data_IF_647069911826
#
_entry.id   IF_647069911826
#
_cell.length_a   1.000
_cell.length_b   1.000
_cell.length_c   1.000
_cell.angle_alpha   90.00
_cell.angle_beta   90.00
_cell.angle_gamma   90.00
#
_symmetry.space_group_name_H-M   'P 1'
#
loop_
_entity.id
_entity.type
_entity.pdbx_description
1 polymer ?
#
# COMPACT_ATOMS: atom_id res chain seq x y z
N UNK A 1 26.44 43.04 -10.84
CA UNK A 1 27.12 41.83 -10.44
C UNK A 1 26.35 41.12 -9.15
N UNK A 2 25.42 41.69 -8.47
CA UNK A 2 24.60 41.10 -7.35
C UNK A 2 23.27 40.22 -7.99
N UNK A 3 22.78 40.14 -8.92
CA UNK A 3 21.74 39.33 -8.82
C UNK A 3 22.09 37.78 -9.66
N UNK A 4 23.16 37.96 -9.90
CA UNK A 4 23.71 36.11 -10.42
C UNK A 4 24.29 35.83 -8.92
N UNK A 5 24.24 36.48 -8.09
CA UNK A 5 25.06 35.41 -6.66
C UNK A 5 23.55 35.57 -5.96
N UNK A 6 22.65 36.39 -6.07
CA UNK A 6 21.22 35.79 -4.95
C UNK A 6 20.53 35.18 -5.72
N UNK A 7 20.30 34.58 -7.43
CA UNK A 7 19.91 34.19 -7.64
C UNK A 7 20.62 32.22 -7.57
N UNK A 8 22.43 32.30 -7.33
CA UNK A 8 22.89 30.84 -7.46
C UNK A 8 22.32 30.72 -5.80
N UNK A 9 22.39 31.51 -4.83
CA UNK A 9 21.74 31.13 -3.31
C UNK A 9 20.11 30.86 -3.33
N UNK A 10 19.79 30.92 -4.11
CA UNK A 10 18.18 30.31 -4.00
C UNK A 10 18.08 29.11 -4.72
N UNK A 11 18.50 28.92 -5.59
CA UNK A 11 19.06 27.79 -6.20
C UNK A 11 19.49 26.57 -5.26
N UNK A 12 20.41 26.77 -4.64
CA UNK A 12 21.05 26.30 -3.37
C UNK A 12 20.34 25.65 -2.31
N UNK A 13 19.11 26.87 -1.79
CA UNK A 13 18.09 26.46 -1.04
C UNK A 13 16.86 25.58 -1.37
N UNK A 14 16.77 25.81 -2.87
CA UNK A 14 15.94 25.28 -3.46
C UNK A 14 16.65 23.89 -3.46
N UNK A 15 17.71 23.46 -3.96
CA UNK A 15 17.83 22.36 -4.47
C UNK A 15 18.75 21.48 -2.63
N UNK A 16 18.55 22.60 -2.06
CA UNK A 16 19.09 21.22 -0.58
C UNK A 16 17.25 20.87 0.61
N UNK A 17 16.76 21.74 0.06
CA UNK A 17 14.91 21.11 -0.03
C UNK A 17 14.84 20.01 -0.86
N UNK A 18 14.66 20.20 -2.12
CA UNK A 18 14.67 19.14 -2.88
C UNK A 18 15.36 17.55 -2.45
N UNK A 19 16.59 17.96 -2.05
CA UNK A 19 17.29 16.80 -1.42
C UNK A 19 16.96 16.11 -0.18
N UNK A 20 16.49 16.91 0.61
CA UNK A 20 15.38 16.34 1.96
C UNK A 20 14.29 15.63 1.53
N UNK A 21 13.52 15.86 0.87
CA UNK A 21 12.25 15.24 0.08
C UNK A 21 12.56 13.72 -0.20
N UNK A 22 13.90 13.93 -1.06
CA UNK A 22 14.05 12.82 -2.18
C UNK A 22 14.85 11.74 -0.80
N UNK A 23 15.80 12.24 -0.15
CA UNK A 23 16.17 11.26 0.98
C UNK A 23 14.98 10.85 1.99
N UNK A 24 13.76 11.33 2.37
CA UNK A 24 12.97 10.60 2.79
C UNK A 24 11.93 9.60 2.19
N UNK A 25 12.06 10.28 0.47
CA UNK A 25 10.97 8.98 0.02
C UNK A 25 11.60 7.79 -0.13
N UNK A 26 13.14 8.09 -0.21
CA UNK A 26 13.87 6.86 0.09
C UNK A 26 14.10 5.91 0.68
N UNK A 27 14.60 6.29 1.81
CA UNK A 27 14.05 6.06 3.46
C UNK A 27 12.63 5.40 3.35
N UNK A 28 11.55 5.83 2.77
CA UNK A 28 10.20 5.09 3.03
C UNK A 28 9.96 3.76 2.20
N UNK A 29 10.61 4.14 0.62
CA UNK A 29 11.02 2.77 -0.31
C UNK A 29 11.55 2.09 0.48
N UNK A 30 12.68 2.21 0.94
CA UNK A 30 13.56 1.11 2.22
C UNK A 30 12.85 0.36 3.31
N UNK A 31 12.12 1.39 4.05
CA UNK A 31 11.10 0.57 4.81
C UNK A 31 10.36 -0.38 4.30
N UNK A 32 9.55 0.02 3.31
CA UNK A 32 8.39 -0.44 2.64
C UNK A 32 8.63 -1.89 1.87
N UNK A 33 9.71 -2.24 1.55
CA UNK A 33 10.43 -2.89 1.10
C UNK A 33 11.30 -3.92 1.93
N UNK A 34 11.86 -3.78 3.22
CA UNK A 34 11.92 -4.35 4.46
C UNK A 34 10.60 -4.90 4.89
N UNK A 35 9.50 -4.31 4.99
CA UNK A 35 8.22 -4.45 5.10
C UNK A 35 7.35 -5.85 4.42
N UNK A 36 7.81 -5.68 2.64
CA UNK A 36 7.69 -6.75 2.29
C UNK A 36 8.32 -7.77 2.24
N UNK A 37 9.72 -8.20 2.80
CA UNK A 37 10.28 -8.85 2.85
C UNK A 37 9.75 -9.75 4.20
N UNK A 38 9.51 -9.09 4.88
CA UNK A 38 9.06 -9.18 6.63
C UNK A 38 7.72 -10.50 6.29
N UNK A 39 6.48 -9.79 5.62
CA UNK A 39 5.28 -9.91 4.71
C UNK A 39 5.51 -11.63 4.22
N UNK A 40 6.66 -11.32 3.32
CA UNK A 40 6.61 -13.51 2.48
C UNK A 40 7.28 -14.15 3.29
N UNK A 41 8.11 -13.37 4.55
CA UNK A 41 8.59 -14.60 5.56
C UNK A 41 7.11 -15.33 6.07
N UNK A 42 6.33 -14.34 6.88
CA UNK A 42 5.22 -15.03 7.61
C UNK A 42 3.73 -15.47 6.85
N UNK A 43 4.11 -15.23 5.26
CA UNK A 43 3.21 -16.11 4.42
C UNK A 43 3.91 -17.54 4.10
N UNK A 44 5.19 -17.93 3.89
CA UNK A 44 6.37 -18.66 3.64
C UNK A 44 6.18 -19.43 5.32
N UNK A 45 6.04 -19.27 6.28
CA UNK A 45 5.94 -19.92 7.89
C UNK A 45 4.55 -20.60 7.38
N UNK A 46 3.59 -19.57 7.21
CA UNK A 46 2.08 -19.97 7.12
C UNK A 46 1.71 -21.16 5.90
N UNK A 47 2.29 -21.35 4.85
CA UNK A 47 2.61 -21.94 4.26
C UNK A 47 3.19 -23.36 5.06
N UNK A 48 4.33 -23.44 5.40
CA UNK A 48 5.55 -24.99 5.97
C UNK A 48 4.36 -24.75 6.88
N UNK A 49 3.71 -24.57 7.75
CA UNK A 49 2.72 -24.97 9.06
C UNK A 49 1.42 -25.68 8.23
N UNK A 50 1.04 -25.51 6.56
CA UNK A 50 0.15 -26.57 6.13
C UNK A 50 -1.25 -25.24 5.93
N UNK A 51 -1.04 -24.01 6.07
CA UNK A 51 -1.87 -23.27 5.76
C UNK A 51 -2.09 -22.63 4.48
N UNK A 52 -3.42 -22.88 3.98
CA UNK A 52 -3.13 -21.73 2.55
C UNK A 52 -3.62 -20.29 2.39
N UNK A 53 -2.24 -19.96 2.12
CA UNK A 53 -1.72 -18.92 1.80
C UNK A 53 -2.61 -17.35 0.88
N UNK A 54 -3.69 -18.39 0.39
CA UNK A 54 -4.71 -17.59 -0.79
C UNK A 54 -5.41 -17.15 0.12
N UNK A 55 -5.99 -18.07 0.83
CA UNK A 55 -7.44 -17.66 2.03
C UNK A 55 -6.86 -17.15 3.03
N UNK A 56 -6.02 -17.09 3.18
CA UNK A 56 -5.07 -16.08 4.32
C UNK A 56 -5.07 -14.67 3.69
N UNK A 57 -4.63 -14.02 2.30
CA UNK A 57 -5.00 -13.04 1.86
C UNK A 57 -6.24 -12.85 1.88
N UNK A 58 -6.59 -13.64 0.99
CA UNK A 58 -8.66 -13.19 1.00
C UNK A 58 -9.01 -12.58 2.74
N UNK A 59 -8.67 -13.47 4.15
CA UNK A 59 -9.03 -12.75 5.16
C UNK A 59 -8.97 -11.64 5.53
N UNK A 60 -7.18 -11.01 4.76
CA UNK A 60 -6.58 -10.03 5.40
C UNK A 60 -7.50 -8.67 4.35
N UNK A 61 -7.61 -9.16 3.18
CA UNK A 61 -8.67 -8.18 2.48
C UNK A 61 -9.98 -8.35 2.75
N UNK A 62 -10.55 -8.85 3.36
CA UNK A 62 -11.90 -8.92 4.13
C UNK A 62 -12.03 -8.12 5.44
N UNK A 63 -10.83 -8.42 5.96
CA UNK A 63 -10.78 -7.66 7.36
C UNK A 63 -10.59 -6.10 7.26
N UNK A 64 -10.06 -5.63 6.44
CA UNK A 64 -9.73 -4.10 6.27
C UNK A 64 -10.39 -3.22 5.71
N UNK A 65 -11.95 -4.29 5.05
CA UNK A 65 -13.28 -3.20 4.44
C UNK A 65 -14.13 -2.90 5.51
N UNK A 66 -14.97 -1.93 5.41
CA UNK A 66 -15.76 -1.24 6.29
C UNK A 66 -16.45 -2.63 6.50
N UNK A 67 -17.65 -2.76 7.66
CA UNK A 67 -18.59 -3.82 7.59
C UNK A 67 -19.70 -3.33 6.82
N UNK A 68 -19.53 -2.24 6.48
CA UNK A 68 -20.85 -1.28 5.75
C UNK A 68 -20.31 -1.67 4.35
N UNK A 69 -19.18 -1.52 3.86
CA UNK A 69 -19.21 -1.60 2.35
C UNK A 69 -18.76 -3.35 2.14
N UNK A 70 -18.53 -4.11 3.36
CA UNK A 70 -19.23 -5.38 3.10
C UNK A 70 -20.29 -5.79 2.66
N UNK A 71 -21.53 -5.20 3.45
CA UNK A 71 -22.90 -5.31 3.37
C UNK A 71 -23.70 -5.12 2.07
N UNK A 72 -23.11 -3.75 1.89
CA UNK A 72 -23.16 -3.21 0.31
C UNK A 72 -23.09 -4.01 -0.85
N UNK A 73 -22.27 -4.68 -0.70
CA UNK A 73 -21.54 -5.51 -2.49
C UNK A 73 -21.94 -6.66 -1.70
N UNK A 74 -22.57 -7.01 -0.82
CA UNK A 74 -23.38 -8.42 -0.34
C UNK A 74 -24.73 -8.62 -0.77
N UNK A 75 -25.29 -7.51 -0.47
CA UNK A 75 -26.19 -7.17 -1.32
C UNK A 75 -26.64 -7.10 -2.76
N UNK A 76 -25.53 -6.26 -3.19
CA UNK A 76 -25.48 -6.44 -4.61
C UNK A 76 -25.41 -7.50 -5.14
N UNK A 77 -24.38 -8.28 -4.71
CA UNK A 77 -24.13 -9.67 -5.30
C UNK A 77 -25.25 -10.74 -4.89
N UNK A 78 -25.93 -10.27 -4.38
CA UNK A 78 -27.25 -11.01 -4.18
C UNK A 78 -28.08 -10.88 -4.59
N UNK A 79 -28.80 -9.81 -4.88
CA UNK A 79 -29.51 -9.18 -6.35
C UNK A 79 -29.55 -9.97 -7.53
N UNK A 80 -27.76 -9.83 -8.22
CA UNK A 80 -27.26 -10.67 -9.18
C UNK A 80 -27.48 -12.10 -9.11
N UNK A 81 -26.98 -12.76 -8.19
CA UNK A 81 -27.32 -14.40 -8.04
C UNK A 81 -29.05 -14.61 -8.80
N UNK A 82 -29.87 -13.55 -7.78
CA UNK A 82 -31.09 -14.41 -7.58
C UNK A 82 -31.53 -13.87 -9.48
N UNK A 83 -30.84 -12.50 -9.93
CA UNK A 83 -31.23 -11.77 -11.57
C UNK A 83 -30.85 -13.11 -12.16
N UNK A 84 -29.85 -13.91 -12.10
CA UNK A 84 -28.90 -14.88 -12.94
C UNK A 84 -29.73 -16.31 -13.02
N UNK A 85 -30.71 -16.20 -11.36
CA UNK A 85 -31.26 -17.62 -11.29
C UNK A 85 -29.83 -18.65 -10.38
N UNK A 86 -29.09 -18.18 -9.44
CA UNK A 86 -27.92 -18.87 -8.97
C UNK A 86 -28.48 -19.36 -7.04
N UNK A 87 -29.63 -18.54 -7.15
CA UNK A 87 -29.93 -19.24 -5.72
C UNK A 87 -29.74 -20.57 -5.24
#
# INVERSE_FOLDING_TARGET
>A
MTDTATNLESYRVTADELRQFIERIERLDAEKKDLAEQQKEVMAEAKGRGYDTKVIRKVIALRKREPDDIAEEEAVLEMYKEALGMS
#
